data_IF_817028166210
#
_entry.id   IF_817028166210
#
_cell.length_a   1.000
_cell.length_b   1.000
_cell.length_c   1.000
_cell.angle_alpha   90.00
_cell.angle_beta   90.00
_cell.angle_gamma   90.00
#
_symmetry.space_group_name_H-M   'P 1'
#
loop_
_entity.id
_entity.type
_entity.pdbx_description
1 polymer ?
#
# COMPACT_ATOMS: atom_id res chain seq x y z
N UNK A 1 -13.73 23.91 -15.42
CA UNK A 1 -13.07 24.39 -14.68
C UNK A 1 -11.82 25.50 -15.23
N UNK A 2 -11.96 27.20 -14.29
CA UNK A 2 -11.39 27.73 -15.08
C UNK A 2 -9.69 27.32 -14.74
N UNK A 3 -8.72 27.57 -15.70
CA UNK A 3 -7.49 27.14 -16.11
C UNK A 3 -6.58 27.06 -14.44
N UNK A 4 -6.61 28.34 -13.95
CA UNK A 4 -6.14 28.10 -12.46
C UNK A 4 -6.58 27.13 -11.24
N UNK A 5 -7.98 26.80 -11.67
CA UNK A 5 -8.38 26.02 -10.28
C UNK A 5 -8.45 24.39 -10.87
N UNK A 6 -7.89 24.47 -12.07
CA UNK A 6 -7.74 23.22 -12.41
C UNK A 6 -5.83 23.04 -12.26
N UNK A 7 -5.34 23.74 -12.34
CA UNK A 7 -3.23 24.01 -11.68
C UNK A 7 -3.49 23.62 -10.06
N UNK A 8 -4.57 24.02 -9.38
CA UNK A 8 -4.44 23.86 -8.06
C UNK A 8 -4.78 22.57 -7.45
N UNK A 9 -5.79 21.86 -8.29
CA UNK A 9 -6.03 20.84 -8.45
C UNK A 9 -5.38 19.71 -8.48
N UNK A 10 -4.44 19.79 -9.71
CA UNK A 10 -3.15 19.52 -9.93
C UNK A 10 -2.30 18.85 -8.80
N UNK A 11 -1.81 20.65 -8.41
CA UNK A 11 -0.88 20.36 -6.94
C UNK A 11 -1.51 19.85 -6.27
N UNK A 12 -2.58 19.77 -5.85
CA UNK A 12 -3.23 18.91 -4.41
C UNK A 12 -2.86 17.39 -4.72
N UNK A 13 -3.10 17.19 -6.31
CA UNK A 13 -3.43 15.77 -6.33
C UNK A 13 -1.74 15.42 -6.27
N UNK A 14 -0.51 16.03 -6.68
CA UNK A 14 0.67 15.52 -6.71
C UNK A 14 1.03 15.57 -4.86
N UNK A 15 0.48 16.33 -4.36
CA UNK A 15 1.57 16.57 -2.89
C UNK A 15 0.74 15.39 -1.91
N UNK A 16 -0.88 14.77 -1.99
CA UNK A 16 -1.79 13.56 -2.17
C UNK A 16 -0.87 12.54 -2.42
N UNK A 17 -0.43 12.36 -3.46
CA UNK A 17 0.27 11.29 -4.41
C UNK A 17 1.55 10.97 -3.51
N UNK A 18 2.28 11.88 -3.53
CA UNK A 18 3.26 12.07 -2.81
C UNK A 18 3.54 11.60 -1.24
N UNK A 19 2.88 12.06 -0.54
CA UNK A 19 2.68 11.84 0.91
C UNK A 19 2.49 9.87 0.82
N UNK A 20 1.34 9.74 -0.38
CA UNK A 20 0.78 8.39 -0.08
C UNK A 20 1.77 7.28 -0.81
N UNK A 21 2.74 7.63 -1.57
CA UNK A 21 3.75 6.86 -1.98
C UNK A 21 4.63 6.58 -1.00
N UNK A 22 5.49 7.84 -0.34
CA UNK A 22 6.27 8.13 0.69
C UNK A 22 6.35 7.42 2.02
N UNK A 23 4.67 7.71 2.49
CA UNK A 23 3.87 6.72 3.70
C UNK A 23 4.07 5.03 3.52
N UNK A 24 3.91 5.12 2.04
CA UNK A 24 3.80 3.31 1.49
C UNK A 24 4.97 2.32 1.43
N UNK A 25 5.90 3.73 0.76
CA UNK A 25 7.38 2.93 1.01
C UNK A 25 8.22 3.21 1.66
N UNK A 26 8.17 4.19 2.86
CA UNK A 26 8.74 3.75 4.13
C UNK A 26 7.98 2.74 5.05
N UNK A 27 6.90 2.26 5.19
CA UNK A 27 5.86 1.16 5.98
C UNK A 27 6.69 0.32 5.98
N UNK A 28 6.97 -0.18 4.41
CA UNK A 28 7.52 -1.44 3.83
C UNK A 28 9.30 -1.63 4.20
N UNK A 29 9.76 -0.33 4.56
CA UNK A 29 11.19 -0.50 4.79
C UNK A 29 11.64 -0.56 6.69
N UNK A 30 10.28 -0.18 7.05
CA UNK A 30 10.10 -0.25 8.41
C UNK A 30 9.64 -1.55 9.24
N UNK A 31 9.25 -1.95 8.95
CA UNK A 31 8.24 -3.04 9.35
C UNK A 31 8.59 -3.97 10.00
N UNK A 32 9.91 -4.30 9.81
CA UNK A 32 10.49 -5.41 11.10
C UNK A 32 10.60 -4.86 12.17
N UNK A 33 10.59 -3.66 12.54
CA UNK A 33 10.56 -2.96 13.67
C UNK A 33 9.23 -3.19 14.38
N UNK A 34 9.60 -3.86 15.42
CA UNK A 34 7.94 -3.58 16.66
C UNK A 34 7.97 -3.14 17.51
N UNK A 35 7.19 -2.57 17.97
CA UNK A 35 7.06 -1.77 19.39
C UNK A 35 5.99 -2.32 20.38
N UNK A 36 6.43 -2.01 21.89
CA UNK A 36 4.91 -2.87 22.78
C UNK A 36 4.86 -1.44 22.88
N UNK A 37 3.16 -1.68 23.28
CA UNK A 37 2.30 -0.94 23.60
C UNK A 37 0.82 -1.28 24.60
N UNK A 38 1.13 -0.70 25.96
CA UNK A 38 0.60 -1.12 26.49
C UNK A 38 -0.62 0.25 27.55
N UNK A 39 -1.63 0.90 26.74
CA UNK A 39 -2.14 1.95 27.55
C UNK A 39 -2.91 2.01 28.56
N UNK A 40 -3.29 0.76 29.01
CA UNK A 40 -4.47 0.33 29.94
C UNK A 40 -3.71 -0.36 31.16
N UNK A 41 -2.44 -0.80 30.82
CA UNK A 41 -2.20 -2.50 31.69
C UNK A 41 -2.30 -3.77 31.64
N UNK A 42 -3.96 -3.79 31.01
CA UNK A 42 -4.63 -4.91 30.59
C UNK A 42 -4.28 -5.80 29.59
N UNK A 43 -3.18 -5.23 28.40
CA UNK A 43 -3.22 -5.91 27.20
C UNK A 43 -1.84 -5.23 26.76
N UNK A 44 -0.86 -6.27 26.12
CA UNK A 44 0.34 -6.14 25.62
C UNK A 44 0.17 -5.83 24.05
N UNK A 45 0.13 -5.25 23.60
CA UNK A 45 0.03 -4.93 22.21
C UNK A 45 1.78 -5.20 21.49
N UNK A 46 2.04 -5.93 20.53
CA UNK A 46 3.41 -5.89 20.17
C UNK A 46 2.80 -5.47 18.52
N UNK A 47 3.03 -4.44 17.98
CA UNK A 47 2.42 -3.66 16.40
C UNK A 47 4.35 -3.79 15.91
N UNK A 48 3.62 -3.87 14.58
CA UNK A 48 4.82 -3.00 13.58
C UNK A 48 5.33 -1.71 13.74
N UNK A 49 6.63 -0.81 13.71
CA UNK A 49 6.04 0.46 13.54
C UNK A 49 5.27 0.68 12.04
N UNK A 50 5.15 -0.41 10.94
CA UNK A 50 4.86 0.48 9.65
C UNK A 50 3.34 0.55 9.89
N UNK A 51 2.44 -0.01 10.89
CA UNK A 51 0.91 0.44 11.13
C UNK A 51 1.07 2.08 11.08
N UNK A 52 1.99 2.53 12.01
CA UNK A 52 1.59 3.81 11.68
C UNK A 52 1.22 4.73 10.12
N UNK A 53 1.65 4.46 8.99
CA UNK A 53 1.78 5.04 7.80
C UNK A 53 0.22 4.55 7.22
N UNK A 54 -0.39 3.13 8.17
CA UNK A 54 -1.73 3.01 7.32
C UNK A 54 -2.69 4.06 7.59
N UNK A 55 -2.82 4.80 8.31
CA UNK A 55 -4.22 5.60 8.69
C UNK A 55 -4.19 6.78 7.66
N UNK A 56 -2.66 7.19 7.54
CA UNK A 56 -2.12 8.33 6.91
C UNK A 56 -2.38 7.85 4.99
N UNK A 57 -2.10 6.72 4.92
CA UNK A 57 -2.14 5.98 3.50
C UNK A 57 -3.80 6.07 2.96
N UNK A 58 -4.79 5.43 3.82
CA UNK A 58 -5.90 5.38 3.52
C UNK A 58 -6.53 6.04 3.84
N UNK A 59 -6.44 7.07 4.68
CA UNK A 59 -7.34 8.76 4.49
C UNK A 59 -6.68 9.36 3.33
N UNK A 60 -5.14 9.57 2.79
CA UNK A 60 -5.24 9.91 1.56
C UNK A 60 -5.68 8.95 0.09
N UNK A 61 -6.04 8.14 0.23
CA UNK A 61 -6.83 7.37 -0.56
C UNK A 61 -7.98 7.49 -0.83
N UNK A 62 -8.63 7.73 0.23
CA UNK A 62 -10.28 8.27 0.39
C UNK A 62 -10.19 9.88 -0.18
N UNK A 63 -9.81 10.32 0.27
CA UNK A 63 -9.57 12.20 -0.09
C UNK A 63 -9.22 12.12 -1.83
N UNK A 64 -8.14 11.02 -2.31
CA UNK A 64 -7.80 11.44 -3.56
C UNK A 64 -9.12 10.63 -4.10
N UNK A 65 -9.88 9.76 -4.00
CA UNK A 65 -11.40 8.71 -4.50
C UNK A 65 -12.35 9.80 -4.44
N UNK A 66 -12.32 10.66 -3.40
CA UNK A 66 -13.56 11.50 -3.42
C UNK A 66 -13.57 12.75 -4.14
N UNK A 67 -12.12 13.31 -4.40
CA UNK A 67 -12.16 14.62 -5.25
C UNK A 67 -11.77 14.42 -6.55
N UNK A 68 -11.30 13.24 -6.36
CA UNK A 68 -10.06 13.41 -8.30
C UNK A 68 -11.05 11.77 -8.83
N UNK A 69 -11.64 11.14 -8.05
CA UNK A 69 -12.34 9.80 -9.06
C UNK A 69 -11.43 8.57 -8.34
N UNK A 70 -12.61 7.30 -8.27
CA UNK A 70 -11.61 6.34 -8.48
C UNK A 70 -10.65 5.35 -8.83
N UNK A 71 -10.92 5.99 -10.01
CA UNK A 71 -9.71 5.72 -11.68
C UNK A 71 -8.44 6.37 -11.19
N UNK A 72 -8.04 7.80 -10.47
CA UNK A 72 -7.35 8.33 -10.33
C UNK A 72 -6.56 7.88 -8.80
N UNK A 73 -7.49 7.46 -7.67
CA UNK A 73 -6.76 7.21 -6.61
C UNK A 73 -6.18 5.57 -6.94
N UNK A 74 -6.55 4.80 -7.79
CA UNK A 74 -6.25 3.61 -7.80
C UNK A 74 -4.77 3.53 -8.92
N UNK A 75 -4.62 4.82 -10.11
CA UNK A 75 -3.27 5.05 -10.19
C UNK A 75 -2.16 5.58 -9.19
N UNK A 76 -2.95 5.94 -8.63
CA UNK A 76 -1.73 6.45 -7.14
C UNK A 76 -1.28 5.52 -6.39
N UNK A 77 -2.40 4.44 -6.05
CA UNK A 77 -2.05 3.18 -5.63
C UNK A 77 -0.97 1.92 -6.36
N UNK A 78 -1.42 2.04 -8.08
CA UNK A 78 -0.19 1.19 -8.65
C UNK A 78 1.50 2.35 -8.59
N UNK A 79 1.15 3.66 -8.87
CA UNK A 79 2.51 4.24 -8.71
C UNK A 79 3.15 4.09 -7.43
N UNK A 80 2.59 3.99 -6.46
CA UNK A 80 3.06 3.33 -4.99
C UNK A 80 3.89 2.12 -5.37
N UNK A 81 2.97 0.87 -5.42
CA UNK A 81 3.12 -0.58 -5.96
C UNK A 81 4.76 -0.46 -6.38
N UNK A 82 4.57 0.00 -7.80
CA UNK A 82 5.74 0.40 -8.51
C UNK A 82 6.92 1.27 -8.00
N UNK A 83 6.52 1.87 -6.77
CA UNK A 83 7.69 2.79 -6.11
C UNK A 83 8.49 1.35 -5.20
N UNK A 84 7.60 0.90 -4.56
CA UNK A 84 7.86 0.17 -3.56
C UNK A 84 8.42 -1.15 -4.51
N UNK A 85 8.04 -1.56 -5.41
CA UNK A 85 9.18 -2.40 -6.07
C UNK A 85 10.41 -1.62 -6.09
N UNK A 86 10.56 -0.18 -7.45
CA UNK A 86 11.61 0.12 -7.68
C UNK A 86 12.75 0.41 -6.50
N UNK A 87 12.37 0.30 -4.64
CA UNK A 87 12.87 0.90 -3.84
C UNK A 87 13.48 -0.42 -3.57
N UNK A 88 12.81 -1.70 -3.44
CA UNK A 88 13.06 -3.03 -3.34
C UNK A 88 14.23 -3.12 -4.10
N UNK A 89 14.37 -2.40 -5.12
CA UNK A 89 15.63 -3.42 -6.06
C UNK A 89 16.63 -2.48 -5.64
N UNK A 90 16.35 -1.07 -5.40
CA UNK A 90 17.38 -0.46 -4.48
C UNK A 90 18.14 -0.91 -3.06
N UNK A 91 17.22 -1.66 -2.41
CA UNK A 91 18.01 -2.20 -1.15
C UNK A 91 18.22 -3.55 -1.59
N UNK A 92 18.14 -4.30 -2.49
CA UNK A 92 18.69 -5.57 -2.71
C UNK A 92 20.09 -5.31 -3.48
N UNK A 93 20.38 -4.25 -4.13
CA UNK A 93 21.70 -3.89 -4.86
C UNK A 93 22.27 -3.54 -3.41
N UNK A 94 22.50 -2.68 -2.69
CA UNK A 94 22.28 -1.68 -1.49
C UNK A 94 23.29 -3.28 -0.64
N UNK A 95 21.97 -4.47 -0.52
CA UNK A 95 23.07 -5.45 0.40
C UNK A 95 24.06 -6.15 0.19
N UNK A 96 23.83 -6.17 -1.28
CA UNK A 96 24.55 -7.15 -1.84
C UNK A 96 25.92 -6.15 -2.07
N UNK A 97 26.23 -5.08 -2.17
CA UNK A 97 27.33 -4.24 -2.26
C UNK A 97 27.78 -3.99 -1.07
N UNK A 98 29.27 -4.72 -1.05
CA UNK A 98 29.89 -5.13 0.55
C UNK A 98 30.54 -3.64 0.92
N UNK A 99 29.96 -3.64 2.51
CA UNK A 99 30.48 -2.54 3.36
C UNK A 99 31.84 -2.38 3.43
N UNK A 100 32.62 -0.81 3.15
CA UNK A 100 33.52 -0.99 3.65
C UNK A 100 34.35 -0.89 5.20
N UNK A 101 35.73 -0.82 5.19
CA UNK A 101 36.06 -1.10 6.95
C UNK A 101 35.43 0.01 7.55
N UNK A 102 35.15 1.23 7.11
CA UNK A 102 35.04 2.78 7.83
C UNK A 102 33.13 2.35 7.78
N UNK A 103 32.13 2.06 6.96
CA UNK A 103 31.18 1.91 7.35
C UNK A 103 30.57 1.67 8.72
N UNK A 104 29.68 2.76 9.12
CA UNK A 104 29.41 2.37 10.40
C UNK A 104 28.42 1.65 10.22
N UNK A 105 27.76 1.42 9.32
CA UNK A 105 26.37 -0.53 9.10
C UNK A 105 27.27 -1.54 8.71
N UNK A 106 27.27 -2.24 8.91
CA UNK A 106 28.41 -3.33 8.37
C UNK A 106 27.32 -4.27 7.74
N UNK A 107 27.68 -5.39 6.72
CA UNK A 107 26.57 -6.28 6.27
C UNK A 107 26.02 -6.85 6.51
N UNK A 108 26.27 -7.91 7.74
CA UNK A 108 25.25 -8.31 8.97
C UNK A 108 24.32 -7.55 9.13
N UNK A 109 24.62 -6.45 9.95
CA UNK A 109 23.16 -5.72 10.23
C UNK A 109 22.39 -5.34 9.24
N UNK A 110 22.75 -4.61 7.92
CA UNK A 110 22.16 -4.03 6.88
C UNK A 110 21.11 -5.12 6.67
N UNK A 111 21.31 -6.46 6.45
CA UNK A 111 20.62 -7.28 5.75
C UNK A 111 19.86 -8.10 6.93
N UNK A 112 20.25 -7.88 8.10
CA UNK A 112 19.17 -8.22 9.72
C UNK A 112 18.08 -7.06 9.15
N UNK A 113 18.47 -5.96 9.37
CA UNK A 113 17.47 -4.85 8.89
C UNK A 113 16.95 -4.76 7.38
N UNK A 114 16.96 -5.14 6.16
CA UNK A 114 16.12 -5.00 5.17
C UNK A 114 16.04 -6.43 4.05
N UNK A 115 16.79 -7.22 4.82
CA UNK A 115 16.89 -8.73 4.16
C UNK A 115 15.57 -9.54 4.16
N UNK A 116 14.40 -8.96 5.29
CA UNK A 116 12.76 -9.67 5.02
C UNK A 116 11.96 -8.86 4.50
N UNK A 117 12.42 -7.40 3.82
CA UNK A 117 11.80 -6.34 3.37
C UNK A 117 11.79 -7.17 2.12
N UNK A 118 12.40 -7.90 1.32
CA UNK A 118 12.24 -8.82 0.13
C UNK A 118 11.04 -9.27 -0.14
N UNK A 119 10.31 -10.33 1.35
CA UNK A 119 9.61 -10.61 1.44
C UNK A 119 8.12 -10.06 1.31
N UNK A 120 8.45 -8.76 2.25
CA UNK A 120 7.68 -7.92 2.40
C UNK A 120 7.12 -7.13 1.56
N UNK A 121 7.38 -6.92 0.28
CA UNK A 121 7.11 -6.30 -0.59
C UNK A 121 6.72 -7.39 -1.90
N UNK A 122 7.26 -8.19 -1.86
CA UNK A 122 7.10 -9.18 -2.72
C UNK A 122 5.63 -9.78 -2.01
N UNK A 123 5.18 -10.20 -0.95
CA UNK A 123 3.97 -10.77 -0.73
C UNK A 123 3.01 -9.09 -0.66
N UNK A 124 3.19 -7.93 -0.51
CA UNK A 124 2.24 -6.35 -1.12
C UNK A 124 2.08 -6.33 -2.37
N UNK A 125 2.57 -6.82 -3.41
CA UNK A 125 2.84 -7.05 -4.99
C UNK A 125 1.90 -8.40 -4.98
N UNK A 126 1.75 -9.54 -4.73
CA UNK A 126 1.28 -10.39 -4.62
C UNK A 126 0.12 -10.34 -4.38
N UNK A 127 -0.37 -9.54 -3.13
CA UNK A 127 -1.74 -9.58 -2.80
C UNK A 127 -1.94 -8.27 -3.34
N UNK A 128 -1.94 -7.82 -4.09
CA UNK A 128 -2.20 -5.87 -5.41
C UNK A 128 -2.71 -7.13 -6.32
N UNK A 129 -1.83 -7.70 -6.98
CA UNK A 129 -2.52 -8.98 -8.19
C UNK A 129 -2.96 -9.55 -8.12
N UNK A 130 -3.33 -10.27 -6.45
CA UNK A 130 -4.65 -11.21 -6.49
C UNK A 130 -5.89 -9.90 -6.46
N UNK A 131 -5.40 -8.95 -5.91
CA UNK A 131 -6.84 -8.04 -5.20
C UNK A 131 -6.97 -7.54 -6.64
N UNK A 132 -6.47 -7.28 -7.59
CA UNK A 132 -6.97 -6.90 -8.96
C UNK A 132 -7.45 -7.45 -9.90
N UNK A 133 -7.05 -9.47 -9.44
CA UNK A 133 -7.44 -10.20 -10.41
C UNK A 133 -9.19 -10.80 -9.55
N UNK A 134 -9.19 -10.69 -8.44
CA UNK A 134 -10.55 -10.58 -8.10
C UNK A 134 -11.38 -9.44 -8.72
N UNK A 135 -11.21 -7.96 -8.35
CA UNK A 135 -11.80 -7.18 -8.79
C UNK A 135 -12.41 -7.11 -10.36
N UNK A 136 -11.27 -7.71 -11.33
CA UNK A 136 -11.90 -7.97 -12.55
C UNK A 136 -12.31 -9.39 -12.56
N UNK A 137 -12.40 -10.19 -11.96
CA UNK A 137 -13.27 -11.42 -11.95
C UNK A 137 -14.29 -11.28 -11.40
N UNK A 138 -14.66 -10.62 -10.32
CA UNK A 138 -16.15 -10.09 -9.96
C UNK A 138 -16.65 -9.29 -10.60
N UNK A 139 -16.30 -8.25 -11.26
CA UNK A 139 -16.64 -7.39 -12.41
C UNK A 139 -17.19 -8.09 -13.62
N UNK A 140 -16.27 -9.05 -13.88
CA UNK A 140 -16.49 -9.98 -14.51
C UNK A 140 -17.86 -10.25 -14.53
N UNK A 141 -18.09 -11.22 -13.64
CA UNK A 141 -19.12 -12.31 -13.11
C UNK A 141 -20.56 -11.67 -12.83
N UNK A 142 -20.22 -9.93 -12.25
CA UNK A 142 -21.51 -9.31 -12.06
C UNK A 142 -21.94 -8.92 -13.30
N UNK A 143 -21.03 -8.76 -13.51
CA UNK A 143 -21.31 -7.82 -15.80
C UNK A 143 -21.84 -9.19 -16.39
N UNK A 144 -22.12 -10.41 -16.45
CA UNK A 144 -22.28 -11.04 -17.10
C UNK A 144 -23.88 -12.10 -16.30
N UNK A 145 -23.78 -11.81 -15.11
CA UNK A 145 -25.29 -12.00 -14.20
C UNK A 145 -26.43 -10.73 -14.30
N UNK A 146 -25.87 -9.15 -14.65
CA UNK A 146 -26.57 -8.64 -14.06
C UNK A 146 -27.54 -8.41 -15.31
N UNK A 147 -26.46 -8.68 -16.87
CA UNK A 147 -27.39 -8.53 -18.39
C UNK A 147 -27.30 -6.51 -18.21
N UNK A 148 -26.37 -6.08 -17.75
CA UNK A 148 -26.05 -4.41 -17.96
C UNK A 148 -26.86 -3.74 -17.29
N UNK A 149 -27.90 -4.58 -16.57
CA UNK A 149 -28.65 -3.25 -15.26
C UNK A 149 -28.67 -3.69 -14.12
N UNK A 150 -28.66 -2.36 -12.98
CA UNK A 150 -28.24 -2.15 -11.48
C UNK A 150 -27.30 -2.36 -11.22
N UNK A 151 -26.09 -1.53 -11.22
CA UNK A 151 -24.40 -1.15 -11.27
C UNK A 151 -24.38 -0.83 -9.78
N UNK A 152 -25.74 -0.39 -9.01
CA UNK A 152 -25.83 -0.28 -7.68
C UNK A 152 -25.49 -1.72 -6.60
N UNK A 153 -26.23 -2.65 -6.93
CA UNK A 153 -25.31 -3.64 -6.39
C UNK A 153 -24.33 -4.25 -6.35
N UNK A 154 -23.50 -4.06 -7.59
CA UNK A 154 -22.28 -4.91 -7.95
C UNK A 154 -21.22 -4.06 -6.78
N UNK A 155 -21.45 -3.12 -7.00
CA UNK A 155 -20.26 -1.98 -6.57
C UNK A 155 -20.24 -2.58 -4.73
N UNK A 156 -21.85 -2.28 -4.08
CA UNK A 156 -21.85 -2.93 -2.76
C UNK A 156 -21.54 -4.60 -2.22
N UNK A 157 -21.79 -5.22 -3.44
CA UNK A 157 -21.20 -6.60 -2.81
C UNK A 157 -19.82 -7.19 -3.06
N UNK A 158 -19.04 -6.17 -4.07
CA UNK A 158 -17.95 -6.71 -4.52
C UNK A 158 -16.81 -5.77 -3.44
N UNK A 159 -17.76 -4.56 -3.04
CA UNK A 159 -16.50 -4.78 -1.97
C UNK A 159 -16.75 -4.91 -0.44
N UNK A 160 -17.71 -5.93 -0.17
CA UNK A 160 -17.80 -6.57 0.60
C UNK A 160 -16.98 -7.99 0.67
N UNK A 161 -17.32 -8.57 -0.99
CA UNK A 161 -16.54 -10.14 -0.77
C UNK A 161 -14.88 -9.28 -0.96
N UNK A 162 -14.26 -8.47 -1.08
CA UNK A 162 -12.77 -8.18 -1.33
C UNK A 162 -12.81 -7.76 0.08
N UNK A 163 -13.26 -6.87 0.65
CA UNK A 163 -13.01 -6.77 2.14
C UNK A 163 -12.83 -8.10 3.34
N UNK A 164 -13.60 -9.31 3.08
CA UNK A 164 -13.85 -10.30 3.36
C UNK A 164 -12.66 -11.01 3.42
N UNK A 165 -12.28 -11.32 1.56
CA UNK A 165 -11.05 -12.27 0.92
C UNK A 165 -10.18 -11.23 2.08
N UNK A 166 -9.65 -10.00 1.95
CA UNK A 166 -8.63 -9.40 2.18
C UNK A 166 -8.39 -9.80 3.61
N UNK A 167 -9.73 -9.73 4.48
CA UNK A 167 -9.89 -9.83 6.09
C UNK A 167 -8.85 -11.47 6.38
N UNK A 168 -9.40 -12.33 5.36
CA UNK A 168 -8.97 -14.33 5.76
C UNK A 168 -7.76 -14.21 4.97
N UNK A 169 -6.88 -13.28 4.29
CA UNK A 169 -6.03 -13.98 3.62
C UNK A 169 -4.68 -12.97 4.40
N UNK A 170 -5.25 -12.23 5.28
CA UNK A 170 -4.16 -11.33 5.96
C UNK A 170 -3.70 -11.64 7.38
N UNK A 171 -5.09 -12.41 7.86
CA UNK A 171 -5.06 -13.44 9.27
C UNK A 171 -4.82 -14.80 9.25
N UNK A 172 -4.63 -15.60 8.35
CA UNK A 172 -4.23 -16.91 7.75
C UNK A 172 -2.48 -16.61 7.40
#
# INVERSE_FOLDING_TARGET
MEPKKRRQAETIFLILASLFITSLVTSNLIFQKFFSWNPFGWYHFELSVGIIAYPITFLITDIISEIYGSKRANSVVIAGIFASFFALLIVVVSTEAQATTWSPIGNVVFKQVFGFTYIAVGASLAAYLFAQFLDVKVFHFWKRVTHGKHLWIRNNFSTITSQLVDTITVLL
#
